data_IF_385299403943
#
_entry.id   IF_385299403943
#
_cell.length_a   1.000
_cell.length_b   1.000
_cell.length_c   1.000
_cell.angle_alpha   90.00
_cell.angle_beta   90.00
_cell.angle_gamma   90.00
#
_symmetry.space_group_name_H-M   'P 1'
#
loop_
_entity.id
_entity.type
_entity.pdbx_description
1 polymer ?
#
# COMPACT_ATOMS: atom_id res chain seq x y z
N UNK A 1 -18.47 -30.39 4.16
CA UNK A 1 -18.23 -29.45 3.55
C UNK A 1 -16.84 -29.84 2.27
N UNK A 2 -16.27 -28.85 1.15
CA UNK A 2 -15.09 -29.30 0.33
C UNK A 2 -14.40 -29.06 1.62
N UNK A 3 -13.18 -29.49 1.55
CA UNK A 3 -11.68 -28.98 2.74
C UNK A 3 -10.67 -28.66 1.64
N UNK A 4 -10.77 -28.79 0.44
CA UNK A 4 -9.56 -28.72 -0.38
C UNK A 4 -9.94 -27.69 -1.51
N UNK A 5 -10.07 -26.67 -1.38
CA UNK A 5 -10.51 -25.44 -1.86
C UNK A 5 -8.41 -25.10 -3.15
N UNK A 6 -9.31 -24.54 -4.55
CA UNK A 6 -8.34 -24.21 -4.96
C UNK A 6 -8.06 -22.44 -5.05
N UNK A 7 -7.07 -21.39 -4.66
CA UNK A 7 -7.47 -20.32 -4.34
C UNK A 7 -6.94 -19.56 -5.56
N UNK A 8 -6.96 -18.83 -6.82
CA UNK A 8 -5.76 -18.34 -7.20
C UNK A 8 -5.82 -16.78 -6.95
N UNK A 9 -4.75 -15.95 -6.88
CA UNK A 9 -3.95 -15.05 -6.21
C UNK A 9 -3.54 -13.90 -7.24
N UNK A 10 -3.84 -13.31 -7.78
CA UNK A 10 -3.35 -12.58 -9.02
C UNK A 10 -3.14 -10.80 -8.46
N UNK A 11 -1.82 -10.78 -8.59
CA UNK A 11 -1.40 -9.36 -7.85
C UNK A 11 0.07 -8.63 -8.63
N UNK A 12 0.07 -7.53 -8.74
CA UNK A 12 2.02 -7.56 -8.02
C UNK A 12 2.32 -6.14 -8.97
N UNK A 13 4.05 -6.06 -9.28
CA UNK A 13 4.05 -4.78 -9.31
C UNK A 13 4.87 -3.65 -9.08
N UNK A 14 4.13 -3.59 -7.32
CA UNK A 14 4.58 -3.08 -6.64
C UNK A 14 4.31 -3.69 -5.03
N UNK A 15 5.11 -3.44 -3.70
CA UNK A 15 4.63 -3.20 -2.76
C UNK A 15 2.97 -3.21 -2.06
N UNK A 16 2.31 -2.17 -2.71
CA UNK A 16 1.38 -1.90 -2.35
C UNK A 16 0.27 -2.67 -3.34
N UNK A 17 0.99 -3.49 -4.08
CA UNK A 17 -0.21 -4.71 -4.37
C UNK A 17 0.14 -6.11 -3.91
N UNK A 18 1.53 -6.37 -3.40
CA UNK A 18 1.77 -7.70 -3.20
C UNK A 18 1.59 -8.10 -1.80
N UNK A 19 1.85 -7.40 -0.81
CA UNK A 19 1.34 -7.43 0.97
C UNK A 19 -0.01 -7.37 1.01
N UNK A 20 -0.96 -6.78 0.24
CA UNK A 20 -2.48 -7.08 0.86
C UNK A 20 -2.67 -8.33 0.19
N UNK A 21 -2.15 -8.76 -1.68
CA UNK A 21 -1.89 -10.36 -1.65
C UNK A 21 -1.37 -11.46 -0.62
N UNK A 22 -0.16 -11.20 -0.51
CA UNK A 22 -0.18 -12.07 1.18
C UNK A 22 -0.73 -12.26 2.23
N UNK A 23 -1.33 -10.68 2.55
CA UNK A 23 -2.21 -10.74 3.94
C UNK A 23 -3.52 -11.49 3.72
N UNK A 24 -4.15 -11.74 2.44
CA UNK A 24 -5.12 -12.24 2.31
C UNK A 24 -5.08 -13.92 2.20
N UNK A 25 -4.01 -14.30 1.38
CA UNK A 25 -3.54 -15.51 1.86
C UNK A 25 -2.82 -16.17 2.97
N UNK A 26 -2.82 -15.61 3.89
CA UNK A 26 -2.07 -15.76 5.18
C UNK A 26 -3.89 -15.90 6.10
N UNK A 27 -4.58 -15.43 5.93
CA UNK A 27 -6.09 -14.93 6.41
C UNK A 27 -6.36 -16.32 5.68
N UNK A 28 -6.38 -16.70 4.67
CA UNK A 28 -7.61 -17.83 4.20
C UNK A 28 -7.10 -19.02 4.22
N UNK A 29 -5.59 -18.97 4.58
CA UNK A 29 -4.69 -20.20 4.90
C UNK A 29 -5.09 -20.52 6.20
N UNK A 30 -4.81 -19.67 7.18
CA UNK A 30 -5.56 -19.76 8.65
C UNK A 30 -6.93 -20.41 8.57
N UNK A 31 -7.91 -19.98 7.96
CA UNK A 31 -9.20 -20.15 7.99
C UNK A 31 -9.02 -21.36 6.86
N UNK A 32 -8.84 -22.00 6.01
CA UNK A 32 -8.92 -23.09 5.33
C UNK A 32 -7.47 -23.85 5.72
N UNK A 33 -7.08 -24.39 5.95
CA UNK A 33 -5.66 -24.97 6.18
C UNK A 33 -5.01 -26.37 5.01
N UNK A 34 -6.65 -26.91 4.69
CA UNK A 34 -6.45 -27.62 3.79
C UNK A 34 -6.32 -26.54 2.24
N UNK A 35 -6.39 -25.84 2.22
CA UNK A 35 -6.73 -24.81 1.02
C UNK A 35 -5.23 -25.03 0.15
N UNK A 36 -5.21 -25.02 -0.99
CA UNK A 36 -4.07 -24.82 -2.05
C UNK A 36 -3.99 -23.78 -2.39
N UNK A 37 -3.01 -22.05 -2.55
CA UNK A 37 -2.79 -20.96 -2.93
C UNK A 37 -1.93 -20.83 -4.09
N UNK A 38 -2.08 -20.54 -5.19
CA UNK A 38 -1.46 -20.37 -6.13
C UNK A 38 -1.18 -18.57 -6.27
N UNK A 39 -0.43 -18.11 -6.88
CA UNK A 39 0.19 -17.22 -7.25
C UNK A 39 0.25 -17.03 -8.50
N UNK A 40 0.23 -15.77 -8.87
CA UNK A 40 0.13 -15.17 -10.95
C UNK A 40 0.91 -13.91 -10.36
N UNK A 41 1.30 -13.76 -10.68
CA UNK A 41 2.86 -12.62 -10.79
C UNK A 41 2.96 -12.16 -12.58
N UNK A 42 3.73 -10.88 -12.17
CA UNK A 42 4.82 -10.30 -13.69
C UNK A 42 5.82 -11.39 -13.60
N UNK A 43 6.59 -11.47 -14.61
CA UNK A 43 7.88 -11.93 -14.36
C UNK A 43 8.78 -10.76 -13.68
N UNK A 44 10.15 -11.25 -13.36
CA UNK A 44 11.12 -10.44 -13.03
C UNK A 44 10.39 -8.95 -12.13
N UNK A 45 9.46 -8.90 -11.45
CA UNK A 45 9.19 -7.77 -10.37
C UNK A 45 9.38 -8.83 -8.88
N UNK A 46 9.61 -7.65 -7.62
CA UNK A 46 9.44 -7.85 -6.61
C UNK A 46 8.33 -9.32 -5.88
N UNK A 47 7.10 -9.68 -6.78
CA UNK A 47 6.63 -10.81 -6.47
C UNK A 47 7.50 -11.86 -6.65
N UNK A 48 8.21 -12.01 -7.78
CA UNK A 48 8.40 -13.51 -7.76
C UNK A 48 9.73 -14.13 -6.99
N UNK A 49 10.14 -12.85 -5.92
CA UNK A 49 10.97 -12.97 -5.13
C UNK A 49 9.99 -13.48 -3.30
N UNK A 50 9.17 -12.22 -3.20
CA UNK A 50 8.62 -11.84 -2.00
C UNK A 50 7.30 -12.96 -1.70
N UNK A 51 6.56 -13.62 -2.69
CA UNK A 51 5.50 -14.71 -2.45
C UNK A 51 6.39 -15.94 -2.24
N UNK A 52 7.12 -16.74 -2.93
CA UNK A 52 8.44 -17.55 -2.53
C UNK A 52 8.95 -17.45 -1.12
N UNK A 53 9.28 -16.21 -0.69
CA UNK A 53 9.75 -16.10 0.66
C UNK A 53 8.58 -16.44 1.66
N UNK A 54 7.62 -15.98 1.45
CA UNK A 54 6.52 -16.19 2.26
C UNK A 54 5.62 -17.61 2.27
N UNK A 55 6.46 -18.18 1.71
CA UNK A 55 5.79 -20.15 1.18
C UNK A 55 4.79 -20.31 0.57
N UNK A 56 4.62 -19.50 -0.60
CA UNK A 56 3.48 -19.59 -1.45
C UNK A 56 4.22 -19.95 -2.89
N UNK A 57 3.33 -20.62 -3.93
CA UNK A 57 3.82 -20.82 -5.36
C UNK A 57 3.44 -19.78 -6.54
N UNK A 58 4.42 -19.35 -6.98
CA UNK A 58 3.67 -18.08 -7.98
C UNK A 58 4.59 -18.55 -9.56
N UNK A 59 3.50 -17.95 -10.75
CA UNK A 59 3.99 -18.10 -12.02
C UNK A 59 3.87 -16.99 -12.46
N UNK A 60 5.05 -16.70 -13.07
CA UNK A 60 5.21 -14.89 -13.82
C UNK A 60 4.55 -15.06 -14.90
N UNK A 61 3.77 -13.95 -15.24
CA UNK A 61 3.69 -13.44 -16.69
C UNK A 61 3.80 -12.94 -17.52
N UNK A 62 4.54 -13.04 -18.36
CA UNK A 62 5.21 -12.28 -19.39
C UNK A 62 4.40 -10.30 -19.78
N UNK A 63 4.35 -9.79 -18.79
CA UNK A 63 3.34 -8.69 -18.76
C UNK A 63 3.93 -7.19 -18.74
N UNK A 64 3.41 -6.26 -19.34
CA UNK A 64 4.40 -4.60 -19.53
C UNK A 64 3.07 -3.97 -19.29
N UNK A 65 3.34 -2.24 -18.73
CA UNK A 65 2.48 -1.36 -18.58
C UNK A 65 2.67 -0.70 -20.13
N UNK A 66 1.24 -0.11 -20.82
CA UNK A 66 1.30 0.48 -22.01
C UNK A 66 1.92 1.78 -22.00
N UNK A 67 3.23 2.12 -22.76
CA UNK A 67 3.59 3.50 -23.03
C UNK A 67 2.39 4.31 -23.40
N UNK A 68 2.21 5.29 -22.12
CA UNK A 68 1.11 6.48 -23.06
C UNK A 68 1.46 7.16 -23.99
N UNK A 69 2.84 7.73 -23.82
CA UNK A 69 3.77 9.19 -24.85
C UNK A 69 4.11 8.14 -25.73
N UNK A 70 4.31 7.10 -26.09
CA UNK A 70 5.06 6.82 -27.14
C UNK A 70 4.16 5.39 -27.73
N UNK A 71 3.09 5.32 -28.70
CA UNK A 71 2.48 4.60 -28.83
C UNK A 71 3.09 3.15 -29.95
N UNK A 72 3.68 3.46 -30.25
CA UNK A 72 4.28 2.89 -31.45
C UNK A 72 5.41 1.75 -30.41
N UNK A 73 5.47 1.94 -29.00
CA UNK A 73 6.55 0.92 -28.47
C UNK A 73 5.18 -0.09 -27.95
N UNK A 74 4.36 -0.04 -28.10
CA UNK A 74 3.05 -1.14 -27.65
C UNK A 74 2.90 -2.64 -28.44
N UNK A 75 3.41 -2.24 -29.73
CA UNK A 75 3.11 -3.23 -30.74
C UNK A 75 3.57 -4.91 -29.87
N UNK A 76 5.03 -4.76 -29.19
CA UNK A 76 5.17 -5.63 -28.27
C UNK A 76 4.70 -6.03 -26.75
N UNK A 77 3.77 -4.59 -26.52
CA UNK A 77 3.07 -4.95 -25.51
C UNK A 77 1.71 -5.52 -25.53
N UNK A 78 1.16 -5.50 -26.89
CA UNK A 78 0.33 -6.33 -27.22
C UNK A 78 0.75 -8.15 -27.69
N UNK A 79 1.59 -8.18 -27.99
CA UNK A 79 2.35 -9.26 -28.13
C UNK A 79 2.26 -10.36 -26.65
N UNK A 80 3.10 -9.26 -25.88
CA UNK A 80 3.16 -9.88 -24.09
C UNK A 80 1.75 -10.13 -23.89
N UNK A 81 0.53 -9.28 -23.80
CA UNK A 81 -0.52 -9.56 -23.60
C UNK A 81 -1.43 -10.57 -24.46
N UNK A 82 -1.00 -10.97 -25.10
CA UNK A 82 -1.64 -11.58 -25.90
C UNK A 82 -1.01 -13.26 -25.25
N UNK A 83 0.20 -13.11 -25.07
CA UNK A 83 1.04 -14.53 -24.76
C UNK A 83 0.83 -14.62 -23.40
N UNK A 84 0.36 -13.78 -22.16
CA UNK A 84 0.17 -13.70 -20.79
C UNK A 84 -1.33 -14.09 -20.70
N UNK A 85 -2.27 -13.68 -21.60
CA UNK A 85 -3.90 -14.07 -21.84
C UNK A 85 -3.61 -15.70 -22.12
N UNK A 86 -3.21 -16.20 -22.93
CA UNK A 86 -3.11 -17.84 -23.02
C UNK A 86 -2.33 -17.91 -22.10
N UNK A 87 -1.16 -17.91 -21.32
CA UNK A 87 -0.60 -19.00 -20.54
C UNK A 87 -1.87 -18.68 -19.06
N UNK A 88 -2.48 -17.55 -19.34
CA UNK A 88 -3.72 -17.34 -17.77
C UNK A 88 -4.73 -18.28 -18.11
N UNK A 89 -5.03 -18.58 -19.10
CA UNK A 89 -5.94 -19.38 -19.26
C UNK A 89 -5.55 -21.00 -19.56
N UNK A 90 -4.33 -20.96 -19.56
CA UNK A 90 -3.79 -22.38 -19.01
C UNK A 90 -4.03 -22.50 -18.27
N UNK A 91 -3.12 -21.33 -16.74
CA UNK A 91 -3.33 -21.84 -15.64
C UNK A 91 -4.47 -21.91 -14.82
N UNK A 92 -5.73 -21.66 -15.29
CA UNK A 92 -6.72 -21.22 -14.58
C UNK A 92 -6.99 -22.91 -15.21
N UNK A 93 -7.02 -23.34 -16.41
CA UNK A 93 -7.35 -24.63 -17.04
C UNK A 93 -7.20 -25.88 -16.23
N UNK A 94 -5.58 -26.03 -16.04
CA UNK A 94 -4.91 -26.81 -14.98
C UNK A 94 -4.99 -26.54 -13.72
N UNK A 95 -5.03 -25.62 -13.01
CA UNK A 95 -5.27 -25.45 -11.20
C UNK A 95 -6.51 -25.95 -10.91
N UNK A 96 -7.58 -25.04 -11.74
CA UNK A 96 -8.87 -25.64 -11.58
C UNK A 96 -9.65 -24.48 -10.15
N UNK A 97 -9.21 -23.26 -10.62
CA UNK A 97 -9.34 -22.76 -9.22
C UNK A 97 -10.76 -22.48 -8.71
N UNK A 98 -11.26 -22.69 -7.13
CA UNK A 98 -12.37 -22.88 -7.25
C UNK A 98 -13.14 -21.42 -6.93
N UNK A 99 -12.43 -19.83 -6.55
CA UNK A 99 -12.06 -18.61 -6.37
C UNK A 99 -10.73 -18.41 -7.05
N UNK A 100 -11.06 -17.20 -8.17
CA UNK A 100 -9.91 -16.10 -8.23
C UNK A 100 -10.10 -15.00 -8.04
N UNK A 101 -8.61 -14.46 -7.11
CA UNK A 101 -8.67 -12.76 -6.47
C UNK A 101 -7.46 -11.91 -7.39
N UNK A 102 -8.07 -10.86 -7.34
CA UNK A 102 -7.60 -9.84 -8.13
C UNK A 102 -7.05 -8.29 -7.18
N UNK A 103 -5.78 -8.48 -6.79
CA UNK A 103 -5.38 -7.56 -6.07
C UNK A 103 -4.56 -6.43 -6.53
N UNK A 104 -5.25 -6.16 -8.02
CA UNK A 104 -4.60 -4.82 -9.08
C UNK A 104 -3.02 -5.49 -9.53
N UNK A 105 -2.21 -4.66 -10.54
CA UNK A 105 -1.11 -4.18 -11.28
C UNK A 105 -1.78 -5.47 -12.50
N UNK A 106 -0.42 -5.25 -13.46
CA UNK A 106 -0.48 -5.69 -14.84
C UNK A 106 -0.90 -7.42 -14.93
N UNK A 107 -0.50 -8.23 -13.99
CA UNK A 107 -1.12 -9.82 -13.93
C UNK A 107 -2.29 -9.66 -13.48
N UNK A 108 -2.97 -8.79 -13.05
CA UNK A 108 -4.45 -9.65 -12.40
C UNK A 108 -5.66 -9.27 -13.59
N UNK A 109 -5.15 -8.73 -14.63
CA UNK A 109 -6.01 -8.17 -16.22
C UNK A 109 -6.23 -9.95 -16.58
N UNK A 110 -5.02 -10.19 -17.24
CA UNK A 110 -5.03 -11.15 -17.77
C UNK A 110 -5.23 -13.12 -17.17
N UNK A 111 -5.16 -12.60 -15.76
CA UNK A 111 -5.64 -13.93 -14.95
C UNK A 111 -7.02 -13.77 -14.76
N UNK A 112 -7.37 -12.72 -14.02
CA UNK A 112 -8.79 -12.36 -13.65
C UNK A 112 -9.71 -12.72 -14.76
N UNK A 113 -9.45 -12.23 -15.88
CA UNK A 113 -10.15 -12.54 -17.28
C UNK A 113 -10.71 -13.87 -17.94
N UNK A 114 -9.15 -14.33 -17.25
CA UNK A 114 -9.23 -15.58 -17.92
C UNK A 114 -10.04 -16.57 -16.71
N UNK A 115 -10.20 -16.11 -15.58
CA UNK A 115 -10.80 -17.13 -14.53
C UNK A 115 -12.34 -16.32 -14.72
N UNK A 116 -13.13 -15.18 -14.94
CA UNK A 116 -13.90 -14.91 -15.41
C UNK A 116 -14.91 -15.52 -16.46
N UNK A 117 -13.76 -15.97 -17.98
CA UNK A 117 -14.20 -16.39 -19.11
C UNK A 117 -14.75 -17.96 -18.29
N UNK A 118 -13.97 -18.61 -17.68
CA UNK A 118 -14.29 -19.84 -17.10
C UNK A 118 -15.02 -20.31 -16.12
N UNK A 119 -15.88 -19.21 -15.98
CA UNK A 119 -16.93 -19.16 -14.70
C UNK A 119 -16.11 -19.59 -13.53
N UNK A 120 -15.07 -19.60 -13.10
CA UNK A 120 -14.76 -19.42 -11.69
C UNK A 120 -15.53 -17.90 -11.32
N UNK A 121 -15.87 -17.68 -10.12
CA UNK A 121 -15.88 -17.25 -8.90
C UNK A 121 -14.61 -15.84 -8.78
N UNK A 122 -15.17 -14.54 -8.87
CA UNK A 122 -13.90 -13.46 -9.19
C UNK A 122 -14.25 -12.43 -7.64
N UNK A 123 -13.04 -12.28 -6.81
CA UNK A 123 -13.08 -10.91 -6.41
C UNK A 123 -12.09 -10.00 -6.86
N UNK A 124 -12.00 -8.80 -6.38
CA UNK A 124 -11.58 -7.80 -6.58
C UNK A 124 -11.06 -7.09 -5.85
N UNK A 125 -9.88 -6.16 -5.17
CA UNK A 125 -9.51 -5.85 -3.83
C UNK A 125 -9.01 -4.46 -4.57
N UNK A 126 -9.10 -3.35 -4.27
CA UNK A 126 -8.69 -1.94 -4.86
C UNK A 126 -8.57 -1.20 -3.46
N UNK A 127 -7.22 -1.01 -3.49
CA UNK A 127 -6.61 -0.14 -2.49
C UNK A 127 -6.76 1.07 -2.37
N UNK A 128 -7.08 1.58 -3.57
CA UNK A 128 -6.75 3.01 -3.41
C UNK A 128 -7.97 3.94 -3.14
N UNK A 129 -8.07 5.21 -3.30
CA UNK A 129 -9.55 6.20 -3.44
C UNK A 129 -10.00 6.09 -5.26
N UNK A 130 -9.56 5.71 -5.96
CA UNK A 130 -9.06 6.09 -7.17
C UNK A 130 -8.57 4.74 -8.03
N UNK A 131 -9.91 4.05 -8.68
CA UNK A 131 -9.76 2.71 -9.39
C UNK A 131 -8.58 2.36 -10.06
N UNK A 132 -7.88 1.33 -10.49
CA UNK A 132 -7.18 0.88 -10.90
C UNK A 132 -7.39 1.12 -12.40
N UNK A 133 -7.52 1.13 -13.46
CA UNK A 133 -7.81 0.61 -14.81
C UNK A 133 -8.39 -0.90 -15.47
N UNK A 134 -7.44 -1.60 -14.48
CA UNK A 134 -7.54 -3.48 -14.59
C UNK A 134 -8.22 -3.53 -13.96
N UNK A 135 -8.91 -2.81 -12.71
CA UNK A 135 -9.68 -3.42 -11.85
C UNK A 135 -11.72 -2.89 -12.53
N UNK A 136 -11.30 -1.24 -13.09
CA UNK A 136 -12.47 -1.10 -13.45
C UNK A 136 -12.44 -2.08 -14.87
N UNK A 137 -11.96 -2.49 -15.41
CA UNK A 137 -11.93 -3.17 -16.37
C UNK A 137 -12.87 -4.92 -16.47
N UNK A 138 -12.09 -5.28 -14.89
CA UNK A 138 -12.60 -6.82 -14.40
C UNK A 138 -14.30 -6.54 -13.70
N UNK A 139 -13.94 -4.77 -13.05
CA UNK A 139 -15.54 -5.06 -12.22
C UNK A 139 -17.06 -5.61 -12.92
N UNK A 140 -17.39 -5.43 -14.18
CA UNK A 140 -18.31 -6.00 -15.01
C UNK A 140 -18.87 -7.49 -14.57
N UNK A 141 -17.76 -8.06 -14.34
CA UNK A 141 -17.88 -9.71 -14.29
C UNK A 141 -17.18 -10.09 -13.14
N UNK A 142 -17.26 -9.41 -12.35
CA UNK A 142 -16.66 -9.67 -10.79
C UNK A 142 -17.89 -10.01 -9.98
N UNK A 143 -17.81 -10.67 -8.91
CA UNK A 143 -18.33 -11.15 -7.91
C UNK A 143 -18.80 -10.44 -6.83
N UNK A 144 -17.30 -10.10 -6.23
CA UNK A 144 -17.21 -8.91 -4.97
C UNK A 144 -16.05 -8.01 -5.71
N UNK A 145 -16.28 -6.63 -4.72
CA UNK A 145 -15.14 -6.04 -5.22
C UNK A 145 -15.18 -4.61 -3.44
N UNK A 146 -13.72 -5.46 -3.17
CA UNK A 146 -13.61 -4.90 -1.48
C UNK A 146 -13.01 -3.67 -2.23
N UNK A 147 -12.90 -2.46 -1.49
CA UNK A 147 -12.83 -0.95 -1.65
C UNK A 147 -12.45 -0.97 -0.23
N UNK A 148 -11.29 -0.12 0.17
CA UNK A 148 -11.24 0.55 1.04
C UNK A 148 -11.13 1.80 1.24
N UNK A 149 -12.07 2.83 0.20
CA UNK A 149 -12.55 3.94 0.58
C UNK A 149 -14.19 4.38 0.01
N UNK A 150 -14.94 4.90 0.57
CA UNK A 150 -16.18 4.94 0.34
C UNK A 150 -16.22 5.96 -1.59
N UNK A 151 -17.14 6.00 -1.85
CA UNK A 151 -17.60 7.10 -3.07
C UNK A 151 -16.79 5.96 -4.30
N UNK A 152 -16.74 4.63 -4.02
CA UNK A 152 -15.98 3.71 -5.31
C UNK A 152 -17.43 3.28 -6.08
N UNK A 153 -18.60 3.58 -5.74
CA UNK A 153 -19.90 3.25 -6.74
C UNK A 153 -20.04 3.91 -8.20
N UNK A 154 -19.08 4.97 -8.31
CA UNK A 154 -18.55 5.54 -9.54
C UNK A 154 -18.02 4.92 -10.44
N UNK A 155 -17.17 3.65 -10.00
CA UNK A 155 -16.48 3.26 -10.76
C UNK A 155 -16.76 1.41 -11.22
N UNK A 156 -17.25 1.15 -9.76
CA UNK A 156 -18.08 0.08 -9.82
C UNK A 156 -19.48 -0.45 -9.56
N UNK A 157 -20.38 -1.58 -9.85
CA UNK A 157 -21.22 -1.88 -9.71
C UNK A 157 -21.38 -1.63 -8.14
N UNK A 158 -22.72 -0.86 -7.82
CA UNK A 158 -22.71 -0.92 -5.91
C UNK A 158 -23.50 -1.98 -5.40
N UNK A 159 -23.85 -3.12 -5.98
CA UNK A 159 -24.48 -4.11 -5.59
C UNK A 159 -23.19 -5.40 -5.42
N UNK A 160 -22.13 -5.27 -5.63
CA UNK A 160 -20.95 -5.65 -5.48
C UNK A 160 -19.69 -5.22 -4.64
N UNK A 161 -20.26 -3.86 -4.45
CA UNK A 161 -19.06 -3.24 -3.59
C UNK A 161 -18.86 -3.71 -2.07
N UNK A 162 -18.23 -4.19 -1.22
CA UNK A 162 -17.97 -4.31 0.04
C UNK A 162 -16.87 -3.65 0.82
N UNK A 163 -17.34 -3.09 1.38
CA UNK A 163 -16.02 -1.92 2.35
C UNK A 163 -15.16 -2.76 3.39
N UNK A 164 -14.43 -3.22 3.19
CA UNK A 164 -13.51 -4.13 3.89
C UNK A 164 -11.79 -3.50 4.14
N UNK A 165 -11.63 -2.38 3.68
CA UNK A 165 -10.40 -1.58 4.03
C UNK A 165 -9.13 -2.40 3.00
N UNK A 166 -8.18 -1.85 3.70
CA UNK A 166 -6.81 -2.51 3.29
C UNK A 166 -6.31 -3.23 3.62
N UNK A 167 -5.53 -4.56 4.08
CA UNK A 167 -4.88 -5.19 4.25
C UNK A 167 -3.73 -4.68 5.39
N UNK A 168 -3.70 -4.66 6.16
CA UNK A 168 -2.04 -3.45 6.88
C UNK A 168 -1.69 -5.32 7.32
N UNK A 169 -0.05 -4.73 7.76
CA UNK A 169 0.59 -6.06 8.04
C UNK A 169 -0.05 -5.84 9.84
N UNK A 170 -0.14 -7.17 10.56
CA UNK A 170 -0.21 -7.41 11.42
C UNK A 170 0.87 -7.16 12.72
N UNK A 171 1.75 -7.37 12.33
CA UNK A 171 2.74 -6.61 13.06
C UNK A 171 3.06 -5.42 13.67
N UNK A 172 2.42 -4.88 12.80
CA UNK A 172 2.16 -2.92 13.57
C UNK A 172 1.41 -2.76 14.51
N UNK A 173 1.06 -3.67 15.20
CA UNK A 173 -0.07 -3.60 16.54
C UNK A 173 0.26 -4.47 17.64
N UNK A 174 1.46 -5.11 17.08
CA UNK A 174 2.54 -5.92 18.36
C UNK A 174 3.27 -5.13 19.23
N UNK A 175 3.79 -3.93 18.75
CA UNK A 175 4.15 -2.75 19.36
C UNK A 175 3.62 -2.45 20.81
N UNK A 176 4.09 -2.80 21.57
CA UNK A 176 3.39 -2.42 23.50
C UNK A 176 3.45 -1.32 23.91
N UNK A 177 5.00 -0.85 23.76
CA UNK A 177 5.42 0.63 23.82
C UNK A 177 4.64 1.73 24.14
N UNK A 178 5.31 2.35 24.93
CA UNK A 178 4.38 4.19 25.08
C UNK A 178 5.10 4.52 23.53
N UNK A 179 4.84 5.72 23.54
CA UNK A 179 5.27 6.82 22.69
C UNK A 179 6.78 6.92 23.35
N UNK A 180 7.04 7.05 24.50
CA UNK A 180 8.11 7.99 25.41
C UNK A 180 8.80 6.42 24.93
N UNK A 181 9.21 5.33 25.53
CA UNK A 181 9.26 3.84 25.54
C UNK A 181 10.23 4.00 23.81
N UNK A 182 9.13 4.25 23.12
CA UNK A 182 9.43 3.74 21.49
C UNK A 182 10.39 4.48 20.88
N UNK A 183 10.64 6.00 21.55
CA UNK A 183 11.13 7.04 21.46
C UNK A 183 13.03 6.79 22.09
N UNK A 184 13.03 5.79 22.95
CA UNK A 184 14.09 5.50 23.66
C UNK A 184 14.48 4.26 23.12
N UNK A 185 13.63 3.06 22.37
CA UNK A 185 14.05 2.07 21.96
C UNK A 185 14.74 2.72 20.16
N UNK A 186 14.14 3.68 19.94
CA UNK A 186 14.85 4.54 18.73
C UNK A 186 16.25 5.42 18.75
N UNK A 187 16.92 5.69 19.85
CA UNK A 187 17.85 6.07 20.20
C UNK A 187 17.58 7.70 20.09
N UNK A 188 16.16 7.68 20.60
CA UNK A 188 15.77 9.41 21.08
C UNK A 188 15.33 9.66 22.63
N UNK A 189 15.48 11.21 22.99
CA UNK A 189 14.97 11.22 24.38
C UNK A 189 13.36 11.28 24.34
N UNK A 190 12.94 10.21 25.36
CA UNK A 190 11.64 10.11 25.45
C UNK A 190 10.76 11.32 25.60
N UNK A 191 10.89 12.67 25.78
CA UNK A 191 10.09 13.86 25.93
C UNK A 191 10.67 14.26 25.27
N UNK A 192 11.59 14.42 23.94
CA UNK A 192 11.41 15.44 22.49
C UNK A 192 10.26 14.65 21.62
N UNK A 193 9.76 15.30 20.92
CA UNK A 193 8.97 15.18 19.65
C UNK A 193 10.07 14.86 19.03
N UNK A 194 9.22 13.86 17.82
CA UNK A 194 10.05 13.02 16.82
C UNK A 194 9.01 13.36 15.71
N UNK A 195 9.63 13.53 14.49
CA UNK A 195 9.58 13.90 13.28
C UNK A 195 10.01 12.58 12.42
N UNK A 196 9.34 11.92 11.81
CA UNK A 196 9.28 10.78 10.79
C UNK A 196 8.99 10.72 9.61
N UNK A 197 10.19 10.68 8.72
CA UNK A 197 10.22 11.08 7.63
C UNK A 197 9.96 9.42 6.93
N UNK A 198 9.47 9.27 6.02
CA UNK A 198 9.26 7.98 5.10
C UNK A 198 9.14 8.16 3.79
N UNK A 199 10.30 7.83 2.66
CA UNK A 199 10.12 7.84 1.30
C UNK A 199 9.49 6.44 0.74
N UNK A 200 9.33 5.57 1.45
CA UNK A 200 9.51 4.29 0.83
C UNK A 200 10.62 3.63 0.54
N UNK A 201 10.13 2.11 0.19
CA UNK A 201 11.93 1.31 0.07
C UNK A 201 12.60 1.62 -0.92
N UNK A 202 12.48 2.44 -1.77
CA UNK A 202 13.42 2.93 -2.56
C UNK A 202 13.92 3.98 -2.62
N UNK A 203 12.91 4.86 -1.31
CA UNK A 203 12.99 6.16 -1.40
C UNK A 203 12.21 7.53 -2.08
N UNK A 204 12.03 8.53 -2.02
CA UNK A 204 11.61 9.17 -3.10
C UNK A 204 13.07 10.45 -3.40
N UNK A 205 13.50 11.08 -4.47
CA UNK A 205 14.39 12.12 -4.26
C UNK A 205 13.64 13.67 -3.91
N UNK A 206 12.02 14.13 -4.12
CA UNK A 206 11.98 15.19 -3.81
C UNK A 206 11.67 15.26 -2.83
N UNK A 207 11.17 14.19 -1.99
CA UNK A 207 10.67 14.31 -0.06
C UNK A 207 12.04 14.35 0.72
N UNK A 208 13.32 13.52 0.03
CA UNK A 208 14.52 13.91 0.35
C UNK A 208 14.65 15.47 0.41
N UNK A 209 14.51 15.80 -0.86
CA UNK A 209 15.06 17.20 -1.00
C UNK A 209 14.56 18.50 -0.09
N UNK A 210 13.04 18.04 0.08
CA UNK A 210 12.43 18.84 0.96
C UNK A 210 12.80 18.38 2.39
N UNK A 211 12.91 17.36 2.75
CA UNK A 211 13.24 17.05 4.05
C UNK A 211 14.66 17.80 4.63
N UNK A 212 15.78 17.58 3.14
CA UNK A 212 16.96 18.11 3.94
C UNK A 212 16.64 19.53 4.01
N UNK A 213 16.40 20.36 2.88
CA UNK A 213 15.98 22.06 3.33
C UNK A 213 15.42 22.03 4.44
N UNK A 214 14.25 21.34 4.94
CA UNK A 214 13.47 21.26 6.57
C UNK A 214 13.69 21.08 7.76
N UNK A 215 14.77 20.64 7.84
CA UNK A 215 15.41 19.54 8.75
C UNK A 215 16.13 20.91 10.21
N UNK A 216 16.57 22.31 9.54
CA UNK A 216 17.18 22.88 10.48
C UNK A 216 15.75 23.83 11.10
N UNK A 217 14.91 23.89 10.32
CA UNK A 217 13.83 24.54 10.75
C UNK A 217 12.67 23.72 12.11
N UNK A 218 12.59 22.17 11.37
CA UNK A 218 12.40 21.21 12.01
C UNK A 218 13.03 21.20 13.85
N UNK A 219 14.57 21.04 13.54
CA UNK A 219 14.78 20.76 14.90
C UNK A 219 15.37 21.76 15.53
N UNK A 220 15.02 23.01 14.93
CA UNK A 220 14.80 24.30 15.67
C UNK A 220 13.95 24.29 16.43
N UNK A 221 12.70 23.71 16.31
CA UNK A 221 11.76 23.79 17.65
C UNK A 221 12.18 22.67 18.22
N UNK A 222 13.18 22.22 19.20
CA UNK A 222 13.65 20.85 19.85
C UNK A 222 13.00 19.95 19.35
N UNK A 223 12.72 19.41 18.03
CA UNK A 223 12.35 17.67 17.76
C UNK A 223 13.17 17.46 17.02
N UNK A 224 13.31 15.89 17.33
CA UNK A 224 14.07 15.08 16.80
C UNK A 224 13.58 14.60 15.06
N UNK A 225 14.43 14.10 14.25
CA UNK A 225 14.26 13.46 13.16
C UNK A 225 14.97 12.48 12.65
N UNK A 226 13.86 11.51 12.48
CA UNK A 226 14.10 10.05 12.20
C UNK A 226 13.81 10.34 10.52
N UNK A 227 14.66 9.46 9.95
CA UNK A 227 14.65 9.86 8.10
C UNK A 227 14.97 8.44 7.53
N UNK A 228 14.01 8.40 6.94
CA UNK A 228 14.33 6.97 5.82
C UNK A 228 14.34 7.22 4.72
N UNK A 229 15.51 7.46 3.89
CA UNK A 229 15.83 8.27 3.39
C UNK A 229 15.78 7.33 1.60
N UNK A 230 15.79 6.16 1.79
CA UNK A 230 15.56 4.83 0.76
C UNK A 230 17.49 4.33 0.63
N UNK A 231 17.47 3.16 0.16
CA UNK A 231 18.92 2.59 -0.08
C UNK A 231 19.79 3.38 -1.65
N UNK A 232 18.68 3.83 -2.14
CA UNK A 232 19.77 4.94 -3.40
C UNK A 232 20.07 5.86 -2.76
N UNK A 233 19.20 6.75 -1.99
CA UNK A 233 19.91 8.02 -1.88
C UNK A 233 20.75 8.13 -0.26
N UNK A 234 20.95 6.58 0.37
CA UNK A 234 21.09 6.97 1.96
C UNK A 234 22.74 7.58 1.90
N UNK A 235 23.49 6.91 0.57
CA UNK A 235 24.70 7.68 1.21
C UNK A 235 25.02 9.22 1.22
N UNK A 236 24.24 10.01 0.37
CA UNK A 236 24.43 11.14 -0.21
C UNK A 236 24.00 11.83 1.39
N UNK A 237 22.83 11.12 1.61
CA UNK A 237 22.02 12.36 2.38
C UNK A 237 22.47 11.84 4.10
N UNK A 238 23.39 10.63 3.90
CA UNK A 238 23.90 10.58 5.09
C UNK A 238 25.05 11.71 5.83
N UNK A 239 25.79 11.69 4.32
CA UNK A 239 27.09 12.19 4.46
C UNK A 239 26.10 13.71 4.60
N UNK A 240 25.21 14.55 4.13
CA UNK A 240 24.93 15.78 3.98
C UNK A 240 24.60 15.90 5.94
N UNK A 241 23.95 14.80 6.29
CA UNK A 241 23.80 14.84 7.91
C UNK A 241 24.53 14.87 8.79
N UNK A 242 25.97 14.01 8.60
CA UNK A 242 26.89 14.67 9.52
C UNK A 242 27.28 14.99 10.34
N UNK A 243 27.28 14.56 11.67
CA UNK A 243 27.19 15.90 13.06
C UNK A 243 26.14 16.68 13.29
N UNK A 244 24.71 16.23 12.52
CA UNK A 244 23.38 17.37 13.23
C UNK A 244 23.18 15.79 14.35
N UNK A 245 23.65 16.63 15.95
CA UNK A 245 22.91 15.78 16.97
C UNK A 245 21.32 15.53 17.19
N UNK A 246 20.33 16.44 16.26
CA UNK A 246 19.11 15.98 15.91
C UNK A 246 18.37 14.94 14.89
N UNK A 247 19.48 14.94 13.98
CA UNK A 247 18.93 13.92 13.01
C UNK A 247 19.37 12.63 12.69
N UNK A 248 18.70 11.72 12.61
CA UNK A 248 19.04 10.47 12.09
C UNK A 248 18.41 9.90 10.73
N UNK A 249 19.43 9.66 9.86
CA UNK A 249 18.92 9.66 8.28
C UNK A 249 18.85 7.40 8.53
N UNK A 250 18.62 6.77 8.07
CA UNK A 250 18.39 5.50 7.72
C UNK A 250 18.15 4.96 6.23
N UNK A 251 18.45 3.94 5.91
CA UNK A 251 18.71 3.91 4.58
C UNK A 251 16.89 3.03 4.32
N UNK A 252 17.15 2.24 5.40
CA UNK A 252 15.50 1.52 5.43
C UNK A 252 15.19 1.72 7.25
N UNK A 253 13.92 1.42 7.78
CA UNK A 253 13.56 1.18 8.98
C UNK A 253 12.50 -0.34 8.87
N UNK A 254 13.65 -1.25 9.54
CA UNK A 254 12.60 -2.20 9.79
C UNK A 254 11.49 -2.31 10.73
N UNK A 255 11.85 -1.56 11.73
CA UNK A 255 10.80 -1.84 12.18
C UNK A 255 9.71 -0.76 12.69
N UNK A 256 8.73 -0.76 11.60
CA UNK A 256 7.44 0.37 11.10
C UNK A 256 6.33 0.20 12.48
N UNK A 257 6.52 -0.52 13.60
CA UNK A 257 5.30 -0.70 14.42
C UNK A 257 6.22 0.99 15.82
N UNK A 258 7.40 0.15 15.96
CA UNK A 258 7.81 0.71 17.53
C UNK A 258 8.19 2.31 16.31
N UNK A 259 8.42 2.55 15.23
CA UNK A 259 8.55 3.83 14.36
C UNK A 259 7.69 4.80 14.43
N UNK A 260 6.44 3.94 14.24
CA UNK A 260 5.26 4.78 13.80
C UNK A 260 4.67 5.19 15.76
N UNK A 261 4.88 4.08 16.77
CA UNK A 261 4.33 4.29 17.96
C UNK A 261 5.39 5.26 18.23
N UNK A 262 6.13 5.80 18.04
CA UNK A 262 7.69 6.88 18.28
C UNK A 262 6.71 7.99 17.73
N UNK A 263 6.67 8.22 16.71
CA UNK A 263 6.32 9.49 15.71
C UNK A 263 5.22 10.34 16.52
N UNK A 264 5.81 11.57 16.75
CA UNK A 264 4.52 12.61 16.80
C UNK A 264 3.87 13.63 15.84
N UNK A 265 4.44 12.96 14.59
CA UNK A 265 3.77 12.84 13.24
C UNK A 265 4.70 12.56 12.10
N UNK A 266 3.82 12.09 10.83
CA UNK A 266 4.98 11.38 10.03
C UNK A 266 4.85 12.10 8.71
N UNK A 267 5.97 12.19 7.95
CA UNK A 267 6.15 12.82 6.52
C UNK A 267 6.42 11.90 5.54
N UNK A 268 5.42 11.48 4.60
CA UNK A 268 5.65 10.71 4.20
C UNK A 268 4.51 10.49 2.43
N UNK A 269 4.63 9.68 1.66
CA UNK A 269 4.03 9.70 -0.37
C UNK A 269 2.67 9.07 1.03
N UNK A 270 1.75 9.49 -0.17
CA UNK A 270 -0.04 8.98 -0.37
C UNK A 270 0.31 7.36 -0.76
N UNK A 271 0.89 6.79 -0.45
CA UNK A 271 0.59 5.40 -0.82
C UNK A 271 -0.84 4.77 -0.12
N UNK A 272 -1.56 3.67 -0.60
CA UNK A 272 -2.41 3.01 -0.18
C UNK A 272 -2.21 2.62 1.66
N UNK A 273 -1.15 1.62 1.21
CA UNK A 273 -0.94 0.61 2.49
C UNK A 273 -0.27 1.86 3.69
N UNK A 274 0.24 3.06 3.67
CA UNK A 274 0.93 3.77 4.13
C UNK A 274 -0.13 4.65 4.84
N UNK A 275 -1.13 5.05 4.38
CA UNK A 275 -2.29 5.77 4.50
C UNK A 275 -3.40 4.88 5.48
N UNK A 276 -3.12 3.41 5.03
CA UNK A 276 -4.14 2.35 5.74
C UNK A 276 -3.56 2.32 7.26
N UNK A 277 -1.98 1.99 7.36
CA UNK A 277 -1.42 1.79 8.49
C UNK A 277 -1.37 3.29 9.21
N UNK A 278 -1.60 4.59 8.68
CA UNK A 278 -1.65 5.95 9.33
C UNK A 278 -3.42 5.97 10.18
N UNK A 279 -4.44 5.33 9.44
CA UNK A 279 -5.50 5.44 9.78
C UNK A 279 -5.27 4.48 10.70
N UNK A 280 -5.12 3.31 10.99
CA UNK A 280 -5.32 2.02 12.13
C UNK A 280 -4.63 2.28 13.05
N UNK A 281 -3.14 3.32 13.24
CA UNK A 281 -2.88 3.78 14.43
C UNK A 281 -2.96 4.99 14.84
N UNK A 282 -3.58 5.81 14.38
CA UNK A 282 -4.44 7.36 14.50
C UNK A 282 -3.09 8.10 14.55
N UNK A 283 -2.09 7.90 13.62
CA UNK A 283 -0.61 8.52 13.57
C UNK A 283 -1.10 10.78 12.52
N UNK A 284 -1.25 11.33 13.18
CA UNK A 284 -0.92 12.46 12.07
C UNK A 284 -0.20 12.43 11.03
N UNK A 285 -0.31 12.83 10.03
CA UNK A 285 0.95 13.40 8.61
C UNK A 285 0.83 14.53 7.87
N UNK A 286 1.55 14.75 7.12
CA UNK A 286 1.85 15.53 6.10
C UNK A 286 2.11 14.68 4.79
N UNK A 287 1.58 14.72 4.19
CA UNK A 287 1.29 13.56 2.94
C UNK A 287 2.02 14.38 1.72
N UNK A 288 3.02 13.87 0.59
CA UNK A 288 3.73 14.63 -0.43
C UNK A 288 3.61 13.41 -0.77
N UNK A 289 2.46 13.67 -2.28
CA UNK A 289 1.60 12.53 -2.93
C UNK A 289 2.73 12.64 -4.50
N UNK A 290 3.45 11.36 -4.98
CA UNK A 290 3.83 11.29 -5.78
C UNK A 290 3.05 11.84 -7.36
N UNK A 291 3.83 12.56 -8.09
CA UNK A 291 3.18 13.14 -9.27
C UNK A 291 3.20 12.38 -10.59
N UNK A 292 4.19 10.96 -10.11
CA UNK A 292 4.94 10.25 -11.17
C UNK A 292 4.49 8.67 -10.72
N UNK A 293 2.85 9.11 -10.48
CA UNK A 293 2.57 7.72 -10.27
C UNK A 293 0.94 7.47 -11.82
N UNK A 294 0.45 6.37 -11.61
CA UNK A 294 -1.00 6.11 -12.63
C UNK A 294 -2.02 6.83 -11.99
N UNK A 295 -2.96 7.67 -12.61
CA UNK A 295 -4.27 8.11 -12.75
C UNK A 295 -3.90 8.96 -11.39
N UNK A 296 -2.51 9.29 -11.02
CA UNK A 296 -2.83 10.43 -9.82
C UNK A 296 -3.18 9.90 -8.69
N UNK A 297 -3.19 9.35 -8.63
CA UNK A 297 -3.79 8.33 -6.98
C UNK A 297 -3.58 8.40 -5.54
N UNK A 298 -2.21 8.44 -5.65
CA UNK A 298 -1.54 9.24 -4.60
C UNK A 298 -2.23 10.15 -3.78
N UNK A 299 -1.87 11.07 -4.74
CA UNK A 299 -3.18 12.85 -4.64
C UNK A 299 -4.44 12.95 -4.26
N UNK A 300 -4.89 11.92 -4.89
CA UNK A 300 -6.21 11.09 -4.64
C UNK A 300 -6.73 10.52 -3.48
N UNK A 301 -5.56 9.71 -3.08
CA UNK A 301 -5.82 9.13 -1.54
C UNK A 301 -5.45 9.99 -0.52
N UNK A 302 -4.26 11.18 -0.64
CA UNK A 302 -4.06 12.19 0.45
C UNK A 302 -5.14 12.96 0.21
N UNK A 303 -6.27 13.47 -0.60
CA UNK A 303 -7.55 14.57 -0.72
C UNK A 303 -8.61 13.65 0.19
N UNK A 304 -8.63 12.45 0.10
CA UNK A 304 -9.80 11.89 1.15
C UNK A 304 -9.40 11.83 2.71
N UNK A 305 -8.42 12.07 2.70
CA UNK A 305 -7.75 12.63 3.70
C UNK A 305 -7.68 14.10 4.55
N UNK A 306 -7.51 15.00 3.33
CA UNK A 306 -7.52 16.34 3.78
C UNK A 306 -9.20 16.44 3.56
N UNK A 307 -10.07 16.16 2.80
CA UNK A 307 -11.07 16.76 3.24
C UNK A 307 -11.97 16.09 4.32
N UNK A 308 -11.32 15.27 5.13
CA UNK A 308 -11.77 15.17 6.61
C UNK A 308 -11.50 15.41 7.73
N UNK A 309 -9.86 16.51 7.29
CA UNK A 309 -9.11 16.89 8.39
C UNK A 309 -8.86 15.92 9.27
N UNK A 310 -7.97 15.48 8.53
CA UNK A 310 -7.58 13.73 8.62
C UNK A 310 -5.36 13.90 8.80
N UNK A 311 -5.28 15.23 7.61
CA UNK A 311 -4.25 15.09 7.70
C UNK A 311 -3.60 16.32 6.94
N UNK A 312 -2.47 16.80 6.54
CA UNK A 312 -1.81 18.26 5.35
C UNK A 312 -1.53 17.62 4.59
N UNK A 313 -1.88 17.98 3.54
CA UNK A 313 -0.91 17.93 2.14
C UNK A 313 -0.12 18.49 1.44
N UNK A 314 1.03 18.45 1.14
CA UNK A 314 1.89 19.16 -0.10
C UNK A 314 1.85 18.70 -1.01
N UNK A 315 1.75 19.15 -2.28
CA UNK A 315 2.11 19.24 -3.41
C UNK A 315 3.97 18.69 -4.03
N UNK A 316 3.88 17.83 -4.22
CA UNK A 316 5.44 17.22 -4.42
C UNK A 316 6.42 18.46 -5.38
N UNK A 317 5.72 19.40 -6.23
CA UNK A 317 6.11 20.58 -6.47
C UNK A 317 6.68 21.67 -5.68
N UNK A 318 5.70 21.89 -4.44
CA UNK A 318 5.64 22.57 -3.33
C UNK A 318 7.03 22.51 -2.79
N UNK A 319 6.88 20.83 -2.35
CA UNK A 319 7.56 20.22 -0.83
C UNK A 319 8.84 21.11 -0.55
N UNK A 320 10.07 21.44 -1.04
CA UNK A 320 11.22 22.08 -0.60
C UNK A 320 10.97 23.56 -0.06
N UNK A 321 9.62 23.80 -0.86
CA UNK A 321 9.32 25.78 -0.04
C UNK A 321 8.56 25.28 1.33
N UNK A 322 7.09 24.50 1.13
CA UNK A 322 6.28 24.21 2.39
C UNK A 322 6.30 23.70 3.31
N UNK A 323 7.47 22.16 3.12
CA UNK A 323 7.67 21.57 4.14
C UNK A 323 8.01 22.49 5.58
N UNK A 324 9.22 23.28 4.74
CA UNK A 324 10.18 24.42 5.65
C UNK A 324 9.35 25.06 6.79
N UNK A 325 8.18 25.42 6.51
CA UNK A 325 6.97 26.08 7.04
C UNK A 325 5.84 25.37 7.58
N UNK A 326 5.40 24.23 7.44
CA UNK A 326 4.26 23.44 7.77
C UNK A 326 4.64 22.53 8.64
N UNK A 327 6.13 22.01 8.90
CA UNK A 327 6.50 20.86 10.19
C UNK A 327 7.07 21.62 10.84
N UNK A 328 7.11 22.70 10.91
CA UNK A 328 7.42 23.65 12.52
C UNK A 328 6.06 24.37 12.73
N UNK A 329 5.38 24.32 11.88
CA UNK A 329 3.86 24.96 12.16
C UNK A 329 3.22 23.70 12.70
N UNK A 330 3.03 23.04 12.20
CA UNK A 330 2.44 21.26 12.86
C UNK A 330 2.96 20.94 14.15
N UNK A 331 4.24 21.01 14.52
CA UNK A 331 4.89 20.87 15.40
C UNK A 331 4.55 21.80 17.54
N UNK A 332 4.17 23.10 16.63
CA UNK A 332 3.44 24.02 17.23
C UNK A 332 2.23 23.64 17.56
N UNK A 333 1.71 22.97 16.63
CA UNK A 333 -0.02 23.38 17.04
C UNK A 333 -0.30 21.99 17.28
N UNK A 334 -0.31 20.99 18.52
CA UNK A 334 -0.97 20.33 19.39
C UNK A 334 -2.27 20.02 19.43
N UNK A 335 -3.04 21.03 19.17
CA UNK A 335 -4.86 20.71 19.05
C UNK A 335 -5.25 20.29 17.15
N UNK A 336 -4.19 20.66 16.09
CA UNK A 336 -4.50 20.46 14.74
C UNK A 336 -3.70 19.04 14.98
N UNK A 337 -2.44 18.51 15.92
CA UNK A 337 -2.53 17.03 15.57
C UNK A 337 -3.21 15.94 15.97
N UNK A 338 -3.81 16.66 17.28
CA UNK A 338 -5.09 15.91 17.98
C UNK A 338 -6.21 15.78 16.65
N UNK A 339 -6.83 16.84 16.35
CA UNK A 339 -7.81 16.75 15.76
C UNK A 339 -7.37 16.14 14.56
N UNK A 340 -5.64 15.61 13.75
CA UNK A 340 -5.86 14.96 12.76
C UNK A 340 -5.58 12.93 13.43
N UNK A 341 -4.99 13.22 14.16
CA UNK A 341 -5.16 11.42 14.52
C UNK A 341 -6.62 10.91 15.11
N UNK A 342 -7.63 11.95 15.81
CA UNK A 342 -8.62 11.77 15.77
C UNK A 342 -9.42 11.00 14.80
N UNK A 343 -9.31 12.27 13.68
CA UNK A 343 -9.79 12.51 12.67
C UNK A 343 -9.36 10.78 11.50
N UNK A 344 -7.99 10.59 11.66
CA UNK A 344 -7.37 9.72 10.68
C UNK A 344 -8.13 8.07 10.98
N UNK A 345 -7.84 8.22 12.38
CA UNK A 345 -8.36 7.17 13.29
C UNK A 345 -9.96 6.45 12.89
N UNK A 346 -11.02 7.38 12.96
CA UNK A 346 -12.27 6.90 12.42
C UNK A 346 -12.56 6.56 11.28
N UNK A 347 -11.35 6.92 10.14
CA UNK A 347 -11.54 6.23 8.91
C UNK A 347 -10.74 4.69 8.94
N UNK A 348 -10.09 4.14 10.03
CA UNK A 348 -9.37 3.51 10.44
C UNK A 348 -10.39 1.55 9.87
N UNK A 349 -9.97 1.06 9.27
CA UNK A 349 -11.00 -0.10 8.52
C UNK A 349 -10.07 -1.60 9.28
N UNK A 350 -10.80 -2.19 10.33
CA UNK A 350 -9.19 -3.06 11.16
C UNK A 350 -9.50 -4.38 10.36
N UNK A 351 -8.29 -5.51 10.75
CA UNK A 351 -9.01 -6.71 10.29
C UNK A 351 -9.58 -6.74 9.10
N UNK A 352 -9.16 -6.16 7.91
CA UNK A 352 -9.77 -5.99 6.59
C UNK A 352 -9.31 -6.82 5.77
N UNK A 353 -7.80 -8.03 5.82
CA UNK A 353 -7.49 -9.14 5.83
C UNK A 353 -8.49 -10.20 6.11
N UNK A 354 -9.16 -10.28 7.21
CA UNK A 354 -10.03 -11.34 7.51
C UNK A 354 -11.43 -10.92 6.98
N UNK A 355 -11.88 -10.15 7.29
CA UNK A 355 -12.88 -9.36 6.35
C UNK A 355 -12.74 -9.74 4.45
N UNK A 356 -12.06 -9.75 3.54
CA UNK A 356 -11.92 -9.62 2.63
C UNK A 356 -12.01 -11.52 2.58
N UNK A 357 -11.32 -12.05 3.37
CA UNK A 357 -11.39 -13.93 3.65
C UNK A 357 -12.99 -14.23 3.95
N UNK A 358 -13.68 -14.09 4.55
CA UNK A 358 -14.86 -13.84 4.36
C UNK A 358 -15.80 -13.37 3.46
N UNK A 359 -15.27 -12.64 2.59
CA UNK A 359 -16.31 -12.55 1.12
C UNK A 359 -15.52 -14.00 0.13
N UNK A 360 -14.30 -14.04 0.42
CA UNK A 360 -14.10 -15.05 -0.58
C UNK A 360 -14.49 -16.64 -0.31
N UNK A 361 -14.79 -16.81 1.41
CA UNK A 361 -15.50 -18.28 1.71
C UNK A 361 -16.96 -17.76 1.52
N UNK A 362 -17.36 -16.67 1.56
CA UNK A 362 -18.96 -16.48 1.11
C UNK A 362 -19.05 -17.15 -0.63
N UNK A 363 -18.39 -16.59 -1.27
CA UNK A 363 -17.55 -17.25 -2.61
C UNK A 363 -17.77 -18.57 -2.89
N UNK A 364 -16.85 -19.39 -2.00
CA UNK A 364 -16.81 -20.62 -2.10
C UNK A 364 -17.81 -21.40 -1.68
N UNK A 365 -18.77 -20.63 -1.06
CA UNK A 365 -19.61 -21.71 0.09
C UNK A 365 -21.15 -21.84 -1.73
N UNK A 366 -20.90 -20.69 -1.99
CA UNK A 366 -22.03 -20.24 -3.07
C UNK A 366 -22.34 -21.86 -3.81
N UNK A 367 -23.61 -22.29 -3.82
CA UNK A 367 -24.18 -23.00 -4.59
C UNK A 367 -24.17 -23.06 -5.73
N UNK A 368 -23.18 -23.88 -6.49
CA UNK A 368 -23.40 -23.87 -7.89
C UNK A 368 -24.41 -24.12 -8.39
#
# INVERSE_FOLDING_TARGET
MKTDYHILISGGGTGGHIFPALAIANALKQRLPGASIQFVGADNRMEMERVPEAGYPIIGLPVAGFDRKRLWRNVGVLLKLWRSSRMAKKIVHDFKPDVAIGVGGYASGPTLAAAQQAHVPTLLQEQNSYAGVTNKLLAKDADRICVAYEGMERFFPADRIVMTGNPVRKALFDCKLTPAEAREALGFPADEPLVVVVGGSLGARSVNDATYEAMDAITATGANLLWQTGKIYYDEFAEKTRGKAKVKTMAFLPDMATVYRAATFVISRAGASTISELQLLGVPAILIPSANVAEDHQRKNAMALVDRDAAMMILDAEASQRLKEEAPALLNDPERRDTYAANVRKMALPEADERIADEVITLLNREK
#
